data_IF_047233806348
#
_entry.id   IF_047233806348
#
_cell.length_a   1.000
_cell.length_b   1.000
_cell.length_c   1.000
_cell.angle_alpha   90.00
_cell.angle_beta   90.00
_cell.angle_gamma   90.00
#
_symmetry.space_group_name_H-M   'P 1'
#
loop_
_entity.id
_entity.type
_entity.pdbx_description
1 polymer ?
#
# COMPACT_ATOMS: atom_id res chain seq x y z
N UNK A 1 10.33 -8.66 -5.14
CA UNK A 1 9.33 -8.82 -5.52
C UNK A 1 8.28 -7.91 -5.64
N UNK A 2 7.68 -7.30 -6.77
CA UNK A 2 7.11 -6.10 -6.31
C UNK A 2 5.78 -6.62 -5.92
N UNK A 3 4.88 -5.85 -5.11
CA UNK A 3 3.32 -6.35 -4.70
C UNK A 3 2.55 -4.67 -4.91
N UNK A 4 1.65 -5.08 -5.58
CA UNK A 4 0.66 -4.15 -5.66
C UNK A 4 -0.26 -4.16 -4.90
N UNK A 5 -0.35 -3.27 -3.37
CA UNK A 5 -1.24 -3.55 -2.70
C UNK A 5 -2.90 -2.46 -2.69
N UNK A 6 -3.83 -2.40 -2.48
CA UNK A 6 -4.96 -1.44 -2.62
C UNK A 6 -5.68 -1.62 -1.18
N UNK A 7 -5.86 -0.34 -0.73
CA UNK A 7 -6.62 0.07 0.23
C UNK A 7 -7.90 0.46 0.19
N UNK A 8 -8.53 0.39 0.28
CA UNK A 8 -10.54 0.86 0.61
C UNK A 8 -10.70 0.83 1.93
N UNK A 9 -11.42 2.01 2.39
CA UNK A 9 -12.28 2.79 3.25
C UNK A 9 -13.34 3.27 2.51
N UNK A 10 -14.24 3.09 4.22
CA UNK A 10 -15.46 3.64 3.69
C UNK A 10 -15.05 5.07 3.96
N UNK A 11 -16.97 6.02 3.61
CA UNK A 11 -16.74 7.75 3.05
C UNK A 11 -16.43 8.14 4.56
N UNK A 12 -17.18 7.64 5.74
CA UNK A 12 -16.75 8.28 7.18
C UNK A 12 -15.85 8.16 7.78
N UNK A 13 -14.32 7.65 6.94
CA UNK A 13 -13.31 7.20 7.30
C UNK A 13 -11.96 7.53 6.43
N UNK A 14 -12.52 8.42 5.54
CA UNK A 14 -11.84 9.02 4.46
C UNK A 14 -11.20 10.42 5.01
N UNK A 15 -9.54 10.24 5.18
CA UNK A 15 -8.84 11.75 5.78
C UNK A 15 -9.34 13.08 5.00
N UNK A 16 -10.30 13.02 4.61
CA UNK A 16 -10.41 14.78 4.07
C UNK A 16 -11.49 14.96 4.35
N UNK A 17 -12.31 14.02 5.68
CA UNK A 17 -13.57 14.25 6.66
C UNK A 17 -13.46 14.11 8.56
N UNK A 18 -12.49 13.03 8.02
CA UNK A 18 -12.26 12.25 9.80
C UNK A 18 -11.01 12.65 10.09
N UNK A 19 -11.06 13.76 11.09
CA UNK A 19 -9.66 14.41 11.55
C UNK A 19 -8.38 13.26 12.62
N UNK A 20 -8.80 12.39 12.73
CA UNK A 20 -8.56 11.31 13.52
C UNK A 20 -7.71 10.32 12.17
N UNK A 21 -8.18 10.34 10.96
CA UNK A 21 -7.55 9.38 9.89
C UNK A 21 -6.42 10.37 9.25
N UNK A 22 -7.14 11.39 9.04
CA UNK A 22 -5.92 12.53 8.74
C UNK A 22 -4.70 12.45 9.27
N UNK A 23 -4.73 12.62 10.59
CA UNK A 23 -3.61 12.63 11.73
C UNK A 23 -2.76 10.91 11.84
N UNK A 24 -3.60 10.05 11.53
CA UNK A 24 -2.86 8.79 11.04
C UNK A 24 -2.19 8.98 10.03
N UNK A 25 -2.60 9.42 9.10
CA UNK A 25 -2.12 9.61 7.85
C UNK A 25 -1.10 10.61 7.24
N UNK A 26 -1.06 11.52 8.25
CA UNK A 26 0.54 12.41 8.36
C UNK A 26 1.64 11.74 8.92
N UNK A 27 1.33 10.56 9.91
CA UNK A 27 2.29 10.08 10.65
C UNK A 27 2.48 9.18 9.94
N UNK A 28 1.91 8.04 9.08
CA UNK A 28 2.33 7.05 8.56
C UNK A 28 3.15 7.90 7.35
N UNK A 29 2.76 8.79 6.72
CA UNK A 29 3.64 9.50 5.68
C UNK A 29 4.93 9.97 5.99
N UNK A 30 5.30 10.36 7.39
CA UNK A 30 6.69 10.63 8.16
C UNK A 30 7.37 9.59 8.44
N UNK A 31 6.59 8.37 8.55
CA UNK A 31 7.63 7.20 9.31
C UNK A 31 7.42 6.42 8.18
N UNK A 32 6.42 5.93 6.90
CA UNK A 32 6.70 5.00 6.12
C UNK A 32 7.99 4.74 5.58
N UNK A 33 8.60 5.20 4.99
CA UNK A 33 10.42 4.94 4.35
C UNK A 33 10.84 4.00 5.67
N UNK A 34 10.74 4.36 6.99
CA UNK A 34 11.68 3.59 8.22
C UNK A 34 10.82 2.49 8.11
N UNK A 35 9.74 2.60 8.50
CA UNK A 35 8.73 1.37 8.87
C UNK A 35 9.05 -0.17 7.48
N UNK A 36 9.07 0.50 6.32
CA UNK A 36 9.26 -0.37 5.00
C UNK A 36 10.54 -1.13 5.26
N UNK A 37 11.29 -0.12 5.32
CA UNK A 37 12.62 -1.07 5.47
C UNK A 37 13.37 -1.58 6.58
N UNK A 38 12.38 -1.68 7.15
CA UNK A 38 12.14 -2.61 8.81
C UNK A 38 12.13 -3.93 8.56
N UNK A 39 10.87 -3.84 7.72
CA UNK A 39 10.66 -5.24 7.15
C UNK A 39 10.64 -5.68 5.53
N UNK A 40 11.72 -4.93 5.15
CA UNK A 40 12.74 -5.39 3.93
C UNK A 40 12.01 -5.19 2.90
N UNK A 41 11.08 -3.68 3.25
CA UNK A 41 10.32 -3.19 2.20
C UNK A 41 10.63 -1.83 1.60
N UNK A 42 10.85 -1.79 0.02
CA UNK A 42 11.03 -0.50 -0.43
C UNK A 42 9.66 0.32 -1.62
N UNK A 43 9.35 1.16 -0.99
CA UNK A 43 8.00 2.14 -1.39
C UNK A 43 8.78 2.64 -2.70
N UNK A 44 7.53 2.28 -4.20
CA UNK A 44 7.96 2.34 -5.60
C UNK A 44 7.09 3.43 -6.06
N UNK A 45 5.71 3.85 -5.58
CA UNK A 45 5.15 4.55 -5.64
C UNK A 45 3.88 4.23 -5.77
N UNK A 46 2.76 5.06 -4.77
CA UNK A 46 1.44 5.44 -4.59
C UNK A 46 0.47 6.37 -5.92
N UNK A 47 -1.04 6.09 -5.51
CA UNK A 47 -1.73 6.73 -6.22
C UNK A 47 -2.93 6.66 -5.19
N UNK A 48 -3.91 7.61 -5.34
CA UNK A 48 -5.09 8.09 -4.56
C UNK A 48 -6.52 8.21 -5.46
N UNK A 49 -7.39 7.46 -5.76
CA UNK A 49 -8.39 7.45 -6.30
C UNK A 49 -9.59 7.98 -5.21
N UNK A 50 -9.84 9.58 -5.17
CA UNK A 50 -10.05 10.39 -4.20
C UNK A 50 -11.46 9.94 -4.15
N UNK A 51 -12.76 9.48 -5.23
CA UNK A 51 -13.62 9.90 -5.28
C UNK A 51 -14.50 8.08 -5.23
N UNK A 52 -13.33 7.09 -5.11
CA UNK A 52 -13.63 6.01 -4.91
C UNK A 52 -12.92 4.88 -3.66
N UNK A 53 -12.55 6.19 -2.63
CA UNK A 53 -11.81 5.88 -1.56
C UNK A 53 -10.95 4.84 -1.54
N UNK A 54 -10.23 4.70 -2.69
CA UNK A 54 -9.14 4.20 -3.00
C UNK A 54 -7.52 4.14 -2.52
N UNK A 55 -6.33 3.55 -2.29
CA UNK A 55 -5.59 3.96 -2.29
C UNK A 55 -4.74 2.53 -2.90
N UNK A 56 -3.73 3.04 -3.38
CA UNK A 56 -2.50 1.81 -4.13
C UNK A 56 -1.45 2.03 -4.12
N UNK A 57 -0.66 1.35 -3.67
CA UNK A 57 0.82 1.41 -3.37
C UNK A 57 1.78 -0.31 -3.56
N UNK A 58 2.53 0.49 -4.61
CA UNK A 58 3.73 -0.23 -5.10
C UNK A 58 4.72 -0.90 -4.19
N UNK A 59 4.91 -1.66 -3.72
CA UNK A 59 5.99 -2.01 -2.88
C UNK A 59 6.51 -3.42 -3.43
N UNK A 60 8.06 -3.46 -3.17
CA UNK A 60 8.75 -3.95 -3.37
C UNK A 60 9.45 -4.84 -2.23
N UNK A 61 9.43 -6.10 -2.10
CA UNK A 61 9.15 -6.49 -0.48
C UNK A 61 9.86 -8.43 -0.88
N UNK A 62 10.38 -9.03 0.42
CA UNK A 62 10.84 -10.50 0.22
C UNK A 62 9.38 -11.86 0.35
N UNK A 63 8.22 -10.63 0.34
CA UNK A 63 7.21 -11.69 0.38
C UNK A 63 5.88 -11.02 0.88
N UNK A 64 4.60 -11.33 0.83
CA UNK A 64 3.59 -10.76 1.03
C UNK A 64 3.16 -10.49 2.00
N UNK A 65 3.59 -11.27 3.39
CA UNK A 65 3.52 -11.12 4.38
C UNK A 65 4.14 -9.78 5.05
N UNK A 66 5.49 -9.60 4.48
CA UNK A 66 6.49 -8.60 4.89
C UNK A 66 5.93 -7.36 4.83
N UNK A 67 5.26 -7.21 3.69
CA UNK A 67 4.10 -6.40 2.89
C UNK A 67 3.12 -6.00 4.09
N UNK A 68 2.22 -7.20 4.27
CA UNK A 68 1.18 -6.63 4.97
C UNK A 68 1.70 -6.64 6.66
N UNK A 69 3.05 -7.26 6.89
CA UNK A 69 2.84 -6.45 8.44
C UNK A 69 3.65 -5.45 8.20
N UNK A 70 4.23 -4.61 7.43
CA UNK A 70 4.48 -3.20 7.33
C UNK A 70 3.32 -2.08 7.50
N UNK A 71 2.10 -2.94 6.51
CA UNK A 71 0.89 -2.18 6.38
C UNK A 71 0.21 -2.15 7.91
N UNK A 72 0.39 -3.52 8.63
CA UNK A 72 -0.24 -2.93 10.07
C UNK A 72 0.47 -2.24 10.88
N UNK A 73 1.98 -2.11 10.30
CA UNK A 73 2.93 -1.33 11.42
C UNK A 73 2.38 -0.11 11.61
N UNK A 74 2.35 0.38 10.46
CA UNK A 74 2.01 1.74 9.29
C UNK A 74 -0.11 2.37 10.06
N UNK A 75 0.01 1.52 10.60
CA UNK A 75 -1.82 2.06 11.07
C UNK A 75 -2.92 2.11 10.04
N UNK A 76 -2.14 1.07 8.75
CA UNK A 76 -2.98 1.69 7.67
C UNK A 76 -4.57 0.09 7.86
N UNK A 77 -4.32 -1.01 8.60
CA UNK A 77 -4.89 -1.71 8.59
C UNK A 77 -6.40 -1.32 10.13
N UNK A 78 -6.13 -0.24 10.31
CA UNK A 78 -7.18 0.02 11.46
C UNK A 78 -8.31 1.34 10.54
N UNK A 79 -8.03 1.33 9.31
CA UNK A 79 -9.35 2.50 8.64
C UNK A 79 -9.31 1.64 7.12
N UNK A 80 -8.94 0.69 6.79
CA UNK A 80 -8.36 0.13 5.52
C UNK A 80 -8.95 -0.81 5.57
N UNK A 81 -9.40 -1.60 4.57
CA UNK A 81 -9.75 -3.10 3.99
C UNK A 81 -8.48 -3.54 2.90
N UNK A 82 -7.46 -3.88 3.05
CA UNK A 82 -6.37 -4.50 2.64
C UNK A 82 -6.35 -5.43 1.59
N UNK A 83 -5.58 -5.32 0.19
CA UNK A 83 -5.60 -6.68 -0.64
C UNK A 83 -4.42 -6.57 -1.16
N UNK A 84 -3.58 -7.52 -1.53
CA UNK A 84 -2.21 -7.58 -1.65
C UNK A 84 -1.85 -8.44 -3.25
N UNK A 85 -1.38 -7.91 -3.74
CA UNK A 85 -1.23 -9.07 -4.91
C UNK A 85 0.47 -8.82 -5.66
N UNK A 86 0.84 -9.95 -5.78
CA UNK A 86 2.20 -10.22 -6.69
C UNK A 86 1.87 -9.37 -8.39
N UNK A 87 2.51 -9.03 -8.09
CA UNK A 87 2.88 -7.77 -9.46
C UNK A 87 4.05 -8.42 -10.32
N UNK A 88 3.73 -8.25 -11.74
CA UNK A 88 4.85 -8.03 -12.54
C UNK A 88 4.74 -7.15 -13.58
N UNK A 89 5.83 -6.78 -14.44
CA UNK A 89 5.93 -5.31 -15.39
C UNK A 89 5.13 -5.96 -16.66
N UNK A 90 4.80 -5.45 -17.36
CA UNK A 90 4.13 -5.90 -18.45
C UNK A 90 4.78 -6.46 -19.60
N UNK A 91 6.34 -5.47 -19.39
CA UNK A 91 7.45 -6.31 -20.13
C UNK A 91 7.66 -7.63 -19.92
N UNK A 92 7.98 -8.08 -18.42
CA UNK A 92 8.39 -9.26 -17.93
C UNK A 92 6.98 -10.22 -18.37
N UNK A 93 5.85 -9.74 -18.08
CA UNK A 93 4.50 -10.65 -18.95
C UNK A 93 4.77 -11.32 -20.15
N UNK A 94 5.30 -10.18 -21.23
CA UNK A 94 5.13 -10.69 -22.31
C UNK A 94 6.16 -11.44 -22.61
N UNK A 95 7.44 -10.98 -22.04
CA UNK A 95 8.83 -11.79 -22.13
C UNK A 95 9.03 -12.96 -21.85
N UNK A 96 7.50 -13.42 -21.00
CA UNK A 96 7.35 -15.02 -20.56
C UNK A 96 6.66 -15.32 -21.18
N UNK A 97 6.04 -15.21 -22.51
CA UNK A 97 4.70 -15.66 -22.89
C UNK A 97 5.47 -16.95 -24.15
N UNK A 98 5.07 -18.02 -24.44
CA UNK A 98 5.46 -18.95 -25.17
C UNK A 98 5.73 -18.32 -26.95
N UNK A 99 6.82 -18.64 -27.50
CA UNK A 99 6.86 -17.78 -28.91
C UNK A 99 6.45 -18.89 -29.75
#
# INVERSE_FOLDING_TARGET
MLYMMSLSHSPDKCPGVAIEIRDRVMRMNATMTEVLKSHGCTFQGGWVSKGAHLTFMLIDGPNAHAVDDAAVDLGLAVWNTSTIYPVITMDEAVGGLPS
#
